data_IF_413811409230
#
_entry.id   IF_413811409230
#
_cell.length_a   1.000
_cell.length_b   1.000
_cell.length_c   1.000
_cell.angle_alpha   90.00
_cell.angle_beta   90.00
_cell.angle_gamma   90.00
#
_symmetry.space_group_name_H-M   'P 1'
#
loop_
_entity.id
_entity.type
_entity.pdbx_description
1 polymer ?
#
# COMPACT_ATOMS: atom_id res chain seq x y z
N UNK A 1 28.75 13.55 12.07
CA UNK A 1 28.11 14.69 13.20
C UNK A 1 26.79 15.37 12.28
N UNK A 2 26.16 14.74 12.81
CA UNK A 2 24.73 15.73 11.78
C UNK A 2 23.86 15.39 13.60
N UNK A 3 24.17 16.46 14.22
CA UNK A 3 22.59 16.92 15.31
C UNK A 3 21.23 17.58 14.39
N UNK A 4 20.59 16.96 15.08
CA UNK A 4 19.28 17.46 14.63
C UNK A 4 18.72 17.62 15.71
N UNK A 5 17.91 18.71 16.11
CA UNK A 5 17.16 19.81 16.93
C UNK A 5 15.47 19.57 16.23
N UNK A 6 15.03 18.49 17.40
CA UNK A 6 13.14 18.76 17.44
C UNK A 6 12.50 19.48 18.42
N UNK A 7 11.71 20.27 17.85
CA UNK A 7 11.24 21.77 18.43
C UNK A 7 10.05 21.29 18.33
N UNK A 8 9.23 21.58 19.73
CA UNK A 8 7.58 21.62 19.38
C UNK A 8 7.00 23.08 19.11
N UNK A 9 6.21 23.20 18.71
CA UNK A 9 5.87 24.91 18.41
C UNK A 9 4.41 24.49 19.42
N UNK A 10 4.06 25.40 20.54
CA UNK A 10 3.07 25.27 21.02
C UNK A 10 2.04 26.69 20.82
N UNK A 11 0.68 26.25 20.47
CA UNK A 11 -0.49 27.09 20.35
C UNK A 11 -0.58 28.07 21.70
N UNK A 12 -1.11 29.04 22.02
CA UNK A 12 -1.80 30.11 22.76
C UNK A 12 -2.15 29.28 24.00
N UNK A 13 -2.71 28.02 24.18
CA UNK A 13 -3.29 27.21 25.20
C UNK A 13 -2.04 26.33 25.71
N UNK A 14 -0.57 26.03 25.43
CA UNK A 14 0.40 25.86 25.69
C UNK A 14 0.20 23.86 25.01
N UNK A 15 -1.35 24.01 23.83
CA UNK A 15 -1.12 22.39 23.02
C UNK A 15 -0.14 22.47 21.34
N UNK A 16 0.63 21.33 21.63
CA UNK A 16 1.37 21.07 20.16
C UNK A 16 0.64 21.89 18.88
N UNK A 17 1.07 22.65 18.52
CA UNK A 17 0.46 22.97 17.20
C UNK A 17 1.13 22.23 15.74
N UNK A 18 0.40 21.79 14.89
CA UNK A 18 1.32 21.12 13.62
C UNK A 18 2.01 22.53 12.76
N UNK A 19 3.19 22.42 12.86
CA UNK A 19 3.78 23.39 12.13
C UNK A 19 3.10 23.30 10.17
N UNK A 20 3.77 24.59 9.41
CA UNK A 20 2.96 24.42 8.16
C UNK A 20 4.48 23.95 7.28
N UNK A 21 4.02 23.51 6.28
CA UNK A 21 4.50 22.71 5.58
C UNK A 21 5.83 23.26 5.00
N UNK A 22 7.13 22.90 5.39
CA UNK A 22 8.15 23.49 5.21
C UNK A 22 8.84 23.04 3.60
N UNK A 23 8.64 24.15 2.97
CA UNK A 23 9.12 24.35 1.29
C UNK A 23 10.99 24.34 1.89
N UNK A 24 11.68 23.28 0.67
CA UNK A 24 13.40 23.60 0.62
C UNK A 24 13.39 24.95 0.27
N UNK A 25 14.42 25.90 0.75
CA UNK A 25 14.57 27.14 -0.38
C UNK A 25 15.12 26.36 -1.41
N UNK A 26 14.95 27.52 -2.56
CA UNK A 26 15.63 27.18 -3.84
C UNK A 26 16.95 27.53 -3.68
N UNK A 27 17.52 26.46 -4.33
CA UNK A 27 18.96 26.33 -4.77
C UNK A 27 19.79 25.11 -3.73
N UNK A 28 20.42 25.60 -2.84
CA UNK A 28 21.11 25.19 -1.38
C UNK A 28 20.36 23.73 -0.81
N UNK A 29 18.83 24.49 -0.23
CA UNK A 29 17.82 23.57 0.36
C UNK A 29 17.31 22.53 -0.17
N UNK A 30 16.83 22.55 -1.94
CA UNK A 30 16.49 21.69 -2.54
C UNK A 30 17.54 20.61 -2.87
N UNK A 31 19.30 21.07 -3.07
CA UNK A 31 20.38 20.27 -2.75
C UNK A 31 20.11 19.62 -1.71
N UNK A 32 20.12 20.07 -0.37
CA UNK A 32 20.03 19.37 0.74
C UNK A 32 19.15 17.84 0.57
N UNK A 33 17.89 18.49 0.56
CA UNK A 33 16.53 17.94 0.31
C UNK A 33 16.78 16.30 -0.29
N UNK A 34 17.04 16.98 -1.46
CA UNK A 34 17.74 15.38 -3.02
C UNK A 34 18.75 14.50 -2.10
N UNK A 35 19.89 15.10 -1.32
CA UNK A 35 20.84 14.37 -0.78
C UNK A 35 20.37 13.65 0.39
N UNK A 36 18.99 14.18 1.34
CA UNK A 36 18.87 13.29 2.28
C UNK A 36 17.50 12.41 1.61
N UNK A 37 17.14 12.80 0.42
CA UNK A 37 16.31 11.75 -0.36
C UNK A 37 16.96 10.62 -0.63
N UNK A 38 18.37 10.96 -0.92
CA UNK A 38 19.45 10.13 -1.51
C UNK A 38 19.62 8.91 -0.41
N UNK A 39 20.44 9.45 0.46
CA UNK A 39 20.59 8.39 2.02
C UNK A 39 19.37 8.33 2.56
N UNK A 40 18.31 8.16 2.85
CA UNK A 40 16.93 7.51 2.58
C UNK A 40 17.09 6.10 2.20
N UNK A 41 17.17 6.09 0.77
CA UNK A 41 16.59 5.40 0.23
C UNK A 41 18.07 4.49 0.20
N UNK A 42 19.65 4.82 0.61
CA UNK A 42 20.14 3.58 0.58
C UNK A 42 20.08 2.84 1.79
N UNK A 43 19.55 4.01 3.00
CA UNK A 43 19.51 2.96 4.30
C UNK A 43 18.54 2.13 3.78
N UNK A 44 17.70 2.44 3.07
CA UNK A 44 15.98 1.31 3.44
C UNK A 44 16.94 0.48 2.04
N UNK A 45 17.75 0.76 1.44
CA UNK A 45 17.86 -0.86 0.27
C UNK A 45 18.92 -1.53 1.06
N UNK A 46 19.27 -0.91 2.33
CA UNK A 46 20.64 -1.53 2.58
C UNK A 46 19.62 -2.53 4.02
N UNK A 47 18.88 -1.79 4.32
CA UNK A 47 18.03 -2.27 5.63
C UNK A 47 17.06 -3.87 5.32
N UNK A 48 16.59 -3.65 3.64
CA UNK A 48 15.85 -5.00 3.23
C UNK A 48 16.48 -5.16 2.04
N UNK A 49 17.84 -5.40 1.91
CA UNK A 49 18.57 -6.16 1.19
C UNK A 49 18.53 -7.76 0.71
N UNK A 50 18.03 -8.23 1.97
CA UNK A 50 17.78 -9.37 2.32
C UNK A 50 15.96 -9.51 1.79
N UNK A 51 15.24 -9.60 1.11
CA UNK A 51 14.38 -9.86 1.05
C UNK A 51 13.14 -10.84 1.72
N UNK A 52 11.98 -10.77 2.33
CA UNK A 52 11.54 -12.05 2.87
C UNK A 52 11.51 -12.87 2.30
N UNK A 53 11.23 -14.40 2.47
CA UNK A 53 10.75 -15.13 1.68
C UNK A 53 9.75 -16.09 2.18
N UNK A 54 8.88 -16.99 1.42
CA UNK A 54 7.77 -17.17 1.63
C UNK A 54 8.03 -18.30 2.60
N UNK A 55 9.50 -18.80 3.51
CA UNK A 55 9.37 -19.51 4.45
C UNK A 55 9.43 -19.04 5.48
N UNK A 56 9.67 -17.60 5.52
CA UNK A 56 9.42 -16.69 6.87
C UNK A 56 8.07 -15.81 7.38
N UNK A 57 7.72 -15.89 6.05
CA UNK A 57 5.87 -15.10 5.94
C UNK A 57 5.50 -15.58 4.52
N UNK A 58 4.09 -16.13 4.50
CA UNK A 58 3.14 -16.59 3.83
C UNK A 58 3.12 -15.37 2.68
N UNK A 59 3.66 -15.15 1.60
CA UNK A 59 4.01 -14.08 0.79
C UNK A 59 3.16 -14.30 -0.33
N UNK A 60 2.78 -15.92 -0.55
CA UNK A 60 1.16 -16.64 -1.30
C UNK A 60 1.16 -17.66 -0.65
N UNK A 61 -0.17 -18.19 -0.33
CA UNK A 61 -0.83 -19.21 -0.19
C UNK A 61 -1.54 -20.31 -0.86
N UNK A 62 -1.28 -21.50 -1.10
CA UNK A 62 -2.06 -22.25 -2.01
C UNK A 62 -3.52 -21.99 -1.84
N UNK A 63 -4.18 -22.21 -3.63
CA UNK A 63 -5.41 -21.91 -3.25
C UNK A 63 -5.93 -23.08 -3.16
N UNK A 64 -7.32 -23.50 -2.26
CA UNK A 64 -7.89 -24.90 -2.09
C UNK A 64 -9.19 -24.12 -2.41
N UNK A 65 -10.19 -24.87 -2.87
CA UNK A 65 -11.77 -24.61 -2.92
C UNK A 65 -12.29 -24.71 -1.85
N UNK A 66 -11.84 -25.89 -0.86
CA UNK A 66 -12.42 -26.36 -0.04
C UNK A 66 -12.29 -25.43 1.21
N UNK A 67 -11.12 -24.66 1.14
CA UNK A 67 -11.34 -23.68 2.16
C UNK A 67 -11.32 -22.11 1.53
N UNK A 68 -12.12 -22.06 0.37
CA UNK A 68 -12.26 -20.50 -0.20
C UNK A 68 -12.42 -19.59 0.48
N UNK A 69 -13.68 -20.01 1.97
CA UNK A 69 -14.19 -19.13 2.62
C UNK A 69 -13.35 -18.73 3.70
N UNK A 70 -12.39 -19.21 4.10
CA UNK A 70 -11.31 -19.20 5.04
C UNK A 70 -10.77 -18.31 4.69
N UNK A 71 -9.70 -18.61 3.12
CA UNK A 71 -8.73 -17.79 2.20
C UNK A 71 -8.98 -16.52 2.33
N UNK A 72 -10.49 -16.58 1.83
CA UNK A 72 -11.25 -14.83 1.51
C UNK A 72 -11.72 -14.44 3.03
N UNK A 73 -12.13 -14.50 3.97
CA UNK A 73 -12.05 -13.90 5.06
C UNK A 73 -10.49 -13.58 5.80
N UNK A 74 -9.48 -14.37 6.14
CA UNK A 74 -8.32 -14.01 6.11
C UNK A 74 -7.59 -13.07 5.32
N UNK A 75 -8.09 -13.04 4.15
CA UNK A 75 -7.55 -11.70 3.38
C UNK A 75 -7.88 -10.53 3.52
N UNK A 76 -9.30 -10.11 3.95
CA UNK A 76 -9.53 -9.31 4.22
C UNK A 76 -9.76 -8.85 5.86
N UNK A 77 -9.32 -9.48 6.67
CA UNK A 77 -9.17 -9.71 8.12
C UNK A 77 -7.84 -9.21 8.33
N UNK A 78 -6.74 -9.48 7.23
CA UNK A 78 -4.92 -9.34 7.22
C UNK A 78 -5.02 -7.95 7.09
N UNK A 79 -5.48 -7.48 5.76
CA UNK A 79 -5.86 -5.61 5.43
C UNK A 79 -6.20 -5.12 6.24
N UNK A 80 -7.32 -5.37 7.27
CA UNK A 80 -8.09 -4.84 8.13
C UNK A 80 -6.87 -4.56 9.61
N UNK A 81 -6.46 -6.18 9.93
CA UNK A 81 -5.19 -5.80 10.86
C UNK A 81 -4.06 -4.87 10.31
N UNK A 82 -3.48 -4.63 9.50
CA UNK A 82 -2.55 -4.28 8.90
C UNK A 82 -2.88 -2.19 8.79
N UNK A 83 -4.16 -1.79 8.60
CA UNK A 83 -4.61 -0.92 8.38
C UNK A 83 -4.58 -0.09 10.12
N UNK A 84 -5.11 -1.19 10.97
CA UNK A 84 -5.31 -1.01 12.08
C UNK A 84 -4.26 -0.41 13.23
N UNK A 85 -2.96 -1.01 12.36
CA UNK A 85 -1.59 -1.14 13.31
C UNK A 85 -1.13 0.62 13.46
N UNK A 86 -1.06 1.12 14.72
CA UNK A 86 -0.62 2.51 15.27
C UNK A 86 0.86 3.61 15.03
N UNK A 87 1.47 1.93 14.17
CA UNK A 87 2.92 3.03 14.22
C UNK A 87 3.06 3.44 12.84
N UNK A 88 2.08 4.01 11.59
CA UNK A 88 2.27 4.22 10.66
C UNK A 88 3.13 5.72 10.72
N UNK A 89 3.87 6.04 9.93
CA UNK A 89 4.91 7.36 10.18
C UNK A 89 4.27 7.80 8.57
N UNK A 90 3.78 9.24 8.80
CA UNK A 90 4.10 9.70 7.62
C UNK A 90 4.90 10.47 6.71
N UNK A 91 5.05 10.04 5.29
CA UNK A 91 6.62 10.10 4.88
C UNK A 91 6.63 11.38 3.93
N UNK A 92 5.12 11.70 3.38
CA UNK A 92 5.45 12.99 2.49
C UNK A 92 3.66 13.77 2.52
N UNK A 93 3.35 14.58 1.86
CA UNK A 93 2.49 15.14 1.28
C UNK A 93 2.69 15.51 0.11
N UNK A 94 1.55 15.58 -0.66
CA UNK A 94 1.53 16.12 -2.14
C UNK A 94 0.05 16.54 -2.63
N UNK A 95 -0.19 17.35 -2.94
CA UNK A 95 -1.80 18.12 -3.40
C UNK A 95 -3.12 16.92 -2.35
N UNK A 96 -2.95 17.54 -1.33
CA UNK A 96 -3.53 16.68 0.03
C UNK A 96 -3.70 14.93 -0.57
N UNK A 97 -2.47 14.52 -1.12
CA UNK A 97 -1.89 12.99 -1.25
C UNK A 97 -1.00 12.65 -0.04
N UNK A 98 -1.41 11.81 1.02
CA UNK A 98 -0.31 11.42 2.06
C UNK A 98 -0.05 10.12 1.66
N UNK A 99 1.45 9.86 1.72
CA UNK A 99 1.92 9.01 1.51
C UNK A 99 2.48 8.52 3.44
N UNK A 100 1.97 7.05 3.57
CA UNK A 100 2.56 6.51 5.25
C UNK A 100 3.39 5.56 4.85
N UNK A 101 4.23 5.33 5.66
CA UNK A 101 5.36 4.23 5.64
C UNK A 101 5.27 3.57 6.91
N UNK A 102 5.59 2.16 6.85
CA UNK A 102 5.87 1.22 8.46
C UNK A 102 6.68 0.80 7.76
N UNK A 103 8.03 0.60 8.70
CA UNK A 103 9.17 0.20 8.53
C UNK A 103 9.23 -1.35 9.87
N UNK A 104 8.66 -2.73 9.08
CA UNK A 104 8.91 -3.40 9.83
C UNK A 104 10.13 -4.30 9.77
N UNK A 105 10.64 -5.50 10.35
CA UNK A 105 11.77 -6.08 10.20
C UNK A 105 11.95 -6.92 9.12
N UNK A 106 10.81 -7.02 8.42
CA UNK A 106 10.81 -8.19 7.30
C UNK A 106 10.51 -7.54 6.05
N UNK A 107 9.93 -6.21 6.07
CA UNK A 107 9.51 -5.98 4.82
C UNK A 107 9.31 -4.66 5.28
N UNK A 108 9.00 -2.88 4.10
CA UNK A 108 9.05 -1.79 4.34
C UNK A 108 7.34 -2.12 3.57
N UNK A 109 6.37 -1.61 4.32
CA UNK A 109 4.85 -1.34 4.03
C UNK A 109 4.70 0.02 4.02
N UNK A 110 3.51 0.36 3.05
CA UNK A 110 3.38 1.69 2.82
C UNK A 110 2.04 2.14 2.41
N UNK A 111 1.17 2.76 2.46
CA UNK A 111 0.02 3.14 1.90
C UNK A 111 -0.17 4.56 1.44
N UNK A 112 -1.69 4.96 0.75
CA UNK A 112 -1.61 5.94 0.04
C UNK A 112 -2.90 6.47 0.60
N UNK A 113 -3.17 7.95 1.15
CA UNK A 113 -4.40 8.05 2.02
C UNK A 113 -4.99 9.71 1.08
N UNK A 114 -5.91 9.61 0.05
CA UNK A 114 -6.61 10.63 -0.30
C UNK A 114 -8.72 10.66 -0.56
N UNK A 115 -9.09 12.36 -0.28
CA UNK A 115 -9.97 12.51 -0.45
C UNK A 115 -10.74 12.49 -1.92
N UNK A 116 -11.48 11.81 -2.29
CA UNK A 116 -12.00 11.87 -3.67
C UNK A 116 -13.37 12.62 -3.78
N UNK A 117 -13.76 13.20 -4.36
CA UNK A 117 -15.09 13.83 -4.82
C UNK A 117 -16.19 12.81 -5.54
N UNK A 118 -15.83 11.53 -5.25
CA UNK A 118 -16.78 10.16 -5.37
C UNK A 118 -17.71 9.77 -4.65
N UNK A 119 -18.86 9.23 -4.65
CA UNK A 119 -19.81 8.27 -3.63
C UNK A 119 -18.70 6.77 -3.08
N UNK A 120 -18.87 6.76 -1.83
CA UNK A 120 -17.94 5.49 -1.83
C UNK A 120 -18.12 4.08 -2.51
N UNK A 121 -19.21 3.57 -2.84
CA UNK A 121 -20.19 2.60 -3.08
C UNK A 121 -19.92 2.94 -4.50
N UNK A 122 -20.26 3.33 -5.46
CA UNK A 122 -19.78 4.11 -6.65
C UNK A 122 -17.95 3.65 -6.59
N UNK A 123 -16.95 4.40 -5.97
CA UNK A 123 -15.64 3.74 -5.76
C UNK A 123 -15.57 2.61 -5.44
N UNK A 124 -16.17 1.94 -4.52
CA UNK A 124 -16.11 0.72 -4.13
C UNK A 124 -16.43 -0.43 -5.52
N UNK A 125 -17.44 0.26 -6.51
CA UNK A 125 -17.75 -1.08 -7.22
C UNK A 125 -16.75 -0.76 -8.61
N UNK A 126 -15.91 0.79 -8.59
CA UNK A 126 -14.95 0.93 -10.04
C UNK A 126 -13.63 0.42 -9.19
N UNK A 127 -13.15 0.43 -8.44
CA UNK A 127 -11.94 -0.23 -8.01
C UNK A 127 -11.89 -1.75 -7.05
N UNK A 128 -13.08 -2.54 -7.45
CA UNK A 128 -13.19 -3.79 -7.86
C UNK A 128 -13.10 -4.55 -8.56
N UNK A 129 -13.51 -3.92 -9.63
CA UNK A 129 -13.23 -4.44 -10.72
C UNK A 129 -11.68 -4.28 -11.29
N UNK A 130 -10.74 -5.23 -10.57
CA UNK A 130 -9.59 -5.37 -11.13
C UNK A 130 -9.11 -5.17 -13.17
N UNK A 131 -10.38 -5.73 -13.50
CA UNK A 131 -10.11 -6.07 -15.06
C UNK A 131 -9.99 -4.38 -15.74
N UNK A 132 -10.46 -3.28 -15.03
CA UNK A 132 -10.31 -2.21 -15.47
C UNK A 132 -9.31 -0.87 -14.96
N UNK A 133 -8.47 -1.59 -13.96
CA UNK A 133 -7.11 -1.26 -12.94
C UNK A 133 -6.05 -0.56 -14.44
N UNK A 134 -5.70 -1.63 -15.55
CA UNK A 134 -5.06 -1.04 -16.43
C UNK A 134 -4.79 0.27 -16.71
N UNK A 135 -6.84 0.68 -16.88
CA UNK A 135 -7.25 1.99 -17.42
C UNK A 135 -6.54 3.31 -16.70
N UNK A 136 -6.52 2.95 -15.72
CA UNK A 136 -5.35 4.12 -15.26
C UNK A 136 -4.20 3.67 -14.39
N UNK A 137 -3.79 2.36 -13.91
CA UNK A 137 -2.43 1.92 -12.74
C UNK A 137 -1.86 1.66 -13.66
N UNK A 138 -0.61 2.36 -14.26
CA UNK A 138 0.24 1.77 -15.26
C UNK A 138 0.87 0.54 -14.89
N UNK A 139 1.09 0.09 -13.71
CA UNK A 139 1.81 -0.91 -12.88
C UNK A 139 0.90 -2.25 -13.16
N UNK A 140 -0.05 -2.11 -13.43
CA UNK A 140 -1.01 -2.95 -14.27
C UNK A 140 -1.22 -2.95 -15.74
N UNK A 141 -0.80 -4.23 -16.41
CA UNK A 141 -0.67 -4.07 -17.69
C UNK A 141 -1.87 -4.94 -18.43
N UNK A 142 -1.75 -5.95 -17.45
CA UNK A 142 -2.87 -7.04 -18.12
C UNK A 142 -3.60 -7.29 -16.72
N UNK A 143 -4.64 -7.82 -16.52
CA UNK A 143 -5.66 -8.58 -16.01
C UNK A 143 -6.84 -9.27 -16.46
N UNK A 144 -6.13 -10.56 -16.13
CA UNK A 144 -7.29 -11.69 -16.75
C UNK A 144 -7.81 -12.43 -15.53
N UNK A 145 -9.48 -12.62 -15.40
CA UNK A 145 -10.03 -13.36 -14.97
C UNK A 145 -9.81 -14.79 -14.84
N UNK A 146 -9.59 -15.54 -13.95
CA UNK A 146 -8.70 -16.87 -13.48
C UNK A 146 -9.94 -17.77 -13.01
N UNK A 147 -10.36 -17.05 -12.12
CA UNK A 147 -11.96 -18.23 -11.81
C UNK A 147 -12.61 -16.95 -10.65
N UNK A 148 -14.07 -16.86 -10.88
CA UNK A 148 -14.74 -15.79 -10.08
C UNK A 148 -15.31 -17.46 -8.84
N UNK A 149 -14.91 -17.26 -7.66
CA UNK A 149 -15.13 -17.94 -6.02
C UNK A 149 -16.33 -17.64 -6.08
N UNK A 150 -17.00 -16.47 -6.16
CA UNK A 150 -18.19 -16.20 -5.50
C UNK A 150 -18.51 -14.39 -5.62
N UNK A 151 -19.89 -14.11 -5.59
CA UNK A 151 -19.94 -12.78 -6.11
C UNK A 151 -19.22 -11.64 -5.09
N UNK A 152 -18.49 -11.96 -4.40
CA UNK A 152 -17.55 -10.78 -3.65
C UNK A 152 -15.93 -11.91 -3.76
N UNK A 153 -15.78 -12.51 -4.02
CA UNK A 153 -14.46 -12.90 -4.26
C UNK A 153 -14.08 -13.43 -5.73
N UNK A 154 -13.23 -12.71 -6.17
CA UNK A 154 -12.51 -13.73 -7.61
C UNK A 154 -10.62 -13.64 -7.49
N UNK A 155 -10.15 -14.66 -8.61
CA UNK A 155 -8.72 -14.79 -8.57
C UNK A 155 -8.69 -13.92 -9.75
N UNK A 156 -7.75 -13.28 -9.97
CA UNK A 156 -6.85 -12.57 -11.34
C UNK A 156 -5.68 -13.21 -11.53
N UNK A 157 -5.11 -13.24 -12.80
CA UNK A 157 -3.64 -13.34 -13.20
C UNK A 157 -3.74 -11.70 -13.82
N UNK A 158 -2.53 -10.95 -12.98
CA UNK A 158 -2.21 -9.84 -13.19
C UNK A 158 -0.48 -9.71 -13.87
N UNK A 159 -0.61 -9.18 -14.44
CA UNK A 159 1.10 -8.88 -15.56
C UNK A 159 1.22 -7.18 -15.26
N UNK A 160 2.70 -6.82 -14.60
CA UNK A 160 2.78 -5.64 -14.48
C UNK A 160 4.55 -5.62 -15.37
N UNK A 161 4.49 -4.19 -16.08
CA UNK A 161 5.73 -3.91 -16.88
C UNK A 161 7.21 -3.86 -15.81
N UNK A 162 8.03 -4.47 -16.98
CA UNK A 162 9.50 -4.74 -16.32
C UNK A 162 9.99 -3.64 -15.48
N UNK A 163 10.41 -3.23 -14.30
CA UNK A 163 10.46 -2.80 -13.36
C UNK A 163 12.30 -2.05 -13.59
N UNK A 164 12.63 -0.92 -13.57
CA UNK A 164 14.30 -0.56 -14.08
C UNK A 164 15.15 -1.54 -13.53
N UNK A 165 15.76 -2.20 -14.41
CA UNK A 165 17.08 -3.14 -14.19
C UNK A 165 16.56 -4.27 -14.77
N UNK A 166 15.05 -4.79 -15.12
CA UNK A 166 14.91 -5.92 -15.25
C UNK A 166 14.38 -6.34 -17.37
N UNK A 167 14.16 -7.29 -18.02
CA UNK A 167 14.30 -6.94 -19.12
C UNK A 167 12.65 -8.17 -19.54
N UNK A 168 12.00 -8.88 -18.43
CA UNK A 168 11.12 -9.57 -18.11
C UNK A 168 10.04 -8.69 -17.80
N UNK A 169 8.67 -8.89 -17.96
CA UNK A 169 7.81 -8.72 -17.46
C UNK A 169 7.70 -9.34 -15.48
N UNK A 170 6.74 -8.72 -14.54
CA UNK A 170 5.95 -9.72 -13.98
C UNK A 170 4.69 -10.14 -13.63
N UNK A 171 4.32 -10.95 -13.60
CA UNK A 171 3.28 -11.70 -13.02
C UNK A 171 2.75 -12.19 -11.82
N UNK A 172 1.68 -12.03 -11.31
CA UNK A 172 0.71 -12.40 -9.95
C UNK A 172 -0.19 -13.18 -9.91
N UNK A 173 -0.58 -14.22 -9.31
CA UNK A 173 -1.90 -14.53 -9.03
C UNK A 173 -2.05 -13.71 -7.71
N UNK A 174 -3.66 -13.37 -8.09
CA UNK A 174 -4.14 -12.69 -6.75
C UNK A 174 -5.76 -13.04 -6.80
N UNK A 175 -5.68 -13.44 -5.36
CA UNK A 175 -7.17 -13.04 -4.58
C UNK A 175 -7.88 -11.83 -4.42
N UNK A 176 -9.12 -11.87 -4.88
CA UNK A 176 -9.47 -10.41 -4.79
C UNK A 176 -10.78 -10.87 -3.64
N UNK A 177 -10.84 -10.23 -2.54
CA UNK A 177 -11.70 -10.20 -1.65
C UNK A 177 -12.30 -8.89 -1.31
N UNK A 178 -13.67 -8.46 -1.62
CA UNK A 178 -14.23 -7.25 -1.61
C UNK A 178 -15.45 -7.25 -0.51
N UNK A 179 -15.59 -6.02 0.47
CA UNK A 179 -16.64 -6.51 1.23
C UNK A 179 -17.06 -4.80 1.68
N UNK A 180 -18.51 -5.12 1.63
CA UNK A 180 -19.14 -3.60 2.36
C UNK A 180 -19.15 -3.19 3.97
N UNK A 181 -19.32 -1.96 4.88
CA UNK A 181 -19.39 -2.15 5.64
C UNK A 181 -19.85 -2.62 6.24
N UNK A 182 -20.18 -2.83 7.69
CA UNK A 182 -20.72 -3.60 8.49
C UNK A 182 -21.67 -2.57 9.58
N UNK A 183 -21.11 -1.36 9.87
CA UNK A 183 -21.81 -0.52 10.30
C UNK A 183 -21.47 0.61 9.90
N UNK A 184 -22.57 1.76 9.95
CA UNK A 184 -22.04 3.04 10.44
C UNK A 184 -20.96 3.76 10.47
N UNK A 185 -19.95 3.74 9.45
CA UNK A 185 -18.47 4.13 10.06
C UNK A 185 -17.05 3.02 9.51
N UNK A 186 -17.58 2.27 8.95
CA UNK A 186 -16.80 0.95 9.00
C UNK A 186 -16.53 1.75 6.84
N UNK A 187 -15.13 0.78 6.83
CA UNK A 187 -14.57 0.97 5.66
C UNK A 187 -15.60 -0.33 4.55
N UNK A 188 -15.38 0.48 3.34
CA UNK A 188 -15.47 -0.76 2.45
C UNK A 188 -14.10 -1.30 1.98
N UNK A 189 -13.89 -2.47 2.36
CA UNK A 189 -12.69 -3.24 2.08
C UNK A 189 -12.54 -3.65 0.60
N UNK A 190 -11.79 -3.71 0.08
CA UNK A 190 -10.84 -4.44 -1.18
C UNK A 190 -9.57 -5.42 -0.62
N UNK A 191 -8.88 -6.31 -0.27
CA UNK A 191 -8.18 -6.78 -0.29
C UNK A 191 -7.55 -7.71 -1.25
N UNK A 192 -6.76 -7.70 -1.38
CA UNK A 192 -5.67 -8.25 -2.68
C UNK A 192 -4.87 -9.30 -1.77
N UNK A 193 -4.59 -10.46 -2.33
CA UNK A 193 -3.09 -11.73 -1.74
C UNK A 193 -3.12 -12.44 -3.05
N UNK A 194 -1.24 -12.82 -2.72
CA UNK A 194 -1.19 -13.85 -3.83
C UNK A 194 -1.80 -15.18 -3.60
N UNK A 195 -2.11 -15.72 -4.06
CA UNK A 195 -2.14 -17.24 -4.27
C UNK A 195 -1.48 -17.83 -5.01
N UNK A 196 -1.22 -19.23 -4.88
CA UNK A 196 -0.81 -20.22 -5.80
C UNK A 196 -1.84 -21.31 -6.60
N UNK A 197 -2.14 -21.26 -7.73
CA UNK A 197 -2.79 -21.99 -8.20
C UNK A 197 -2.48 -23.55 -7.99
N UNK A 198 -3.63 -24.29 -8.31
CA UNK A 198 -3.26 -25.80 -7.83
C UNK A 198 -2.06 -26.34 -8.76
#
# INVERSE_FOLDING_TARGET
NSAFMTFVVLDADDQPQLLPWIRPQPGDGERRYREASARKKIRLDRKYIVSCKQTEVPLSVPWDPSNQVYLSYNNVSSLRMLVAKDNWVLSSEINQVRLYTLEDDKFLSFHMEMVVHVDAAQAFLLLSDLRRRPEWDKHYRSVELVQQVDEDDAIYHVTSPALGGHTKPQDFVILASRRKPCDNGDPYVIALRSVTPP
#
